data_IF_285627762277
#
_entry.id   IF_285627762277
#
_cell.length_a   1.000
_cell.length_b   1.000
_cell.length_c   1.000
_cell.angle_alpha   90.00
_cell.angle_beta   90.00
_cell.angle_gamma   90.00
#
_symmetry.space_group_name_H-M   'P 1'
#
loop_
_entity.id
_entity.type
_entity.pdbx_description
1 polymer ?
#
# COMPACT_ATOMS: atom_id res chain seq x y z
N UNK A 1 -0.13 14.33 5.69
CA UNK A 1 1.26 13.36 6.08
C UNK A 1 1.43 14.11 7.13
N UNK A 2 1.64 15.66 7.10
CA UNK A 2 1.73 16.71 8.05
C UNK A 2 1.51 15.97 9.47
N UNK A 3 -0.39 16.03 9.35
CA UNK A 3 -0.80 15.41 11.06
C UNK A 3 -0.59 14.02 11.26
N UNK A 4 0.28 13.31 10.59
CA UNK A 4 0.92 12.10 11.38
C UNK A 4 2.70 12.42 11.82
N UNK A 5 3.04 14.12 11.47
CA UNK A 5 4.15 14.01 11.92
C UNK A 5 5.35 14.15 11.14
N UNK A 6 5.33 13.78 9.80
CA UNK A 6 6.26 13.29 8.81
C UNK A 6 6.69 14.87 8.44
N UNK A 7 8.10 14.90 8.05
CA UNK A 7 9.15 15.67 7.57
C UNK A 7 8.96 16.07 6.61
N UNK A 8 9.41 15.17 5.79
CA UNK A 8 9.21 14.64 4.04
C UNK A 8 8.78 13.86 3.49
N UNK A 9 7.56 13.98 3.00
CA UNK A 9 6.68 12.73 2.51
C UNK A 9 6.48 12.67 0.86
N UNK A 10 6.32 11.40 0.11
CA UNK A 10 6.20 11.70 -1.03
C UNK A 10 5.27 10.60 -1.53
N UNK A 11 4.56 10.59 -2.59
CA UNK A 11 2.93 9.75 -2.72
C UNK A 11 3.95 8.38 -4.04
N UNK A 12 3.27 7.34 -3.60
CA UNK A 12 3.47 6.36 -4.34
C UNK A 12 2.15 5.89 -5.06
N UNK A 13 2.09 4.58 -5.92
CA UNK A 13 1.17 4.44 -6.72
C UNK A 13 -0.17 4.12 -6.09
N UNK A 14 -1.09 4.64 -7.05
CA UNK A 14 -3.04 4.64 -5.69
C UNK A 14 -3.85 3.74 -6.47
N UNK A 15 -4.92 4.09 -6.17
CA UNK A 15 -6.18 3.42 -6.51
C UNK A 15 -5.71 2.21 -6.27
N UNK A 16 -6.21 1.15 -7.47
CA UNK A 16 -6.34 -0.33 -7.41
C UNK A 16 -4.95 -0.99 -6.66
N UNK A 17 -3.60 -0.36 -6.67
CA UNK A 17 -2.39 -0.89 -6.53
C UNK A 17 -2.21 -0.55 -5.20
N UNK A 18 -2.86 0.14 -4.08
CA UNK A 18 -2.99 0.54 -3.00
C UNK A 18 -3.46 -0.79 -2.27
N UNK A 19 -2.01 -1.73 -1.70
CA UNK A 19 -2.52 -2.75 -0.77
C UNK A 19 -1.14 -2.56 0.40
N UNK A 20 -1.61 -3.36 1.58
CA UNK A 20 -0.53 -3.32 2.49
C UNK A 20 -0.89 -5.05 2.83
N UNK A 21 -0.01 -5.88 3.11
CA UNK A 21 -0.40 -6.93 3.70
C UNK A 21 0.55 -7.01 5.18
N UNK A 22 0.04 -7.84 6.23
CA UNK A 22 0.98 -8.09 7.96
C UNK A 22 0.67 -9.90 7.63
N UNK A 23 1.68 -10.23 8.21
CA UNK A 23 1.86 -11.60 7.77
C UNK A 23 1.30 -12.69 7.12
N UNK A 24 1.58 -11.79 5.71
CA UNK A 24 1.07 -12.38 4.59
C UNK A 24 -0.35 -12.37 4.52
N UNK A 25 -0.88 -11.64 5.04
CA UNK A 25 -2.53 -11.32 4.68
C UNK A 25 -2.78 -9.70 4.10
N UNK A 26 -3.67 -9.72 3.16
CA UNK A 26 -4.31 -8.03 2.84
C UNK A 26 -4.61 -7.72 4.00
N UNK A 27 -4.49 -6.36 4.31
CA UNK A 27 -4.92 -5.56 5.58
C UNK A 27 -6.29 -4.43 4.92
N UNK A 28 -5.88 -4.20 3.82
CA UNK A 28 -6.54 -3.00 3.08
C UNK A 28 -8.27 -3.56 2.45
N UNK A 29 -8.56 -2.96 1.68
CA UNK A 29 -9.44 -2.94 1.08
C UNK A 29 -9.66 -2.42 -0.31
N UNK A 30 -9.12 -3.56 -1.70
CA UNK A 30 -8.70 -3.07 -2.86
C UNK A 30 -9.98 -2.44 -3.17
N UNK A 31 -9.88 -1.03 -4.27
CA UNK A 31 -11.12 -0.52 -4.70
C UNK A 31 -11.08 -1.07 -6.06
N UNK A 32 -10.23 -1.84 -6.68
CA UNK A 32 -10.51 -2.99 -7.93
C UNK A 32 -11.60 -3.96 -7.49
N UNK A 33 -13.03 -3.65 -8.68
CA UNK A 33 -13.97 -4.93 -8.46
C UNK A 33 -13.64 -6.33 -8.40
N UNK A 34 -12.51 -6.39 -9.34
CA UNK A 34 -11.83 -7.70 -9.10
C UNK A 34 -10.99 -8.39 -8.13
N UNK A 35 -11.07 -7.53 -6.90
CA UNK A 35 -10.00 -7.64 -5.94
C UNK A 35 -8.22 -7.05 -6.10
N UNK A 36 -7.76 -7.58 -5.44
CA UNK A 36 -6.26 -7.21 -5.94
C UNK A 36 -5.60 -7.27 -6.80
N UNK A 37 -5.01 -5.52 -7.22
CA UNK A 37 -4.17 -6.04 -8.26
C UNK A 37 -2.49 -6.69 -8.15
N UNK A 38 -2.09 -6.97 -9.21
CA UNK A 38 -1.09 -7.13 -9.42
C UNK A 38 0.07 -6.37 -9.68
N UNK A 39 0.98 -6.13 -8.64
CA UNK A 39 1.78 -4.41 -8.74
C UNK A 39 3.05 -5.30 -9.15
N UNK A 40 4.12 -4.47 -9.84
CA UNK A 40 5.39 -4.58 -10.14
C UNK A 40 6.38 -4.56 -9.30
N UNK A 41 6.39 -3.96 -8.23
CA UNK A 41 7.23 -3.51 -7.10
C UNK A 41 6.60 -3.47 -6.24
N UNK A 42 7.07 -3.39 -4.76
CA UNK A 42 6.75 -3.30 -3.16
C UNK A 42 7.78 -2.63 -2.53
N UNK A 43 7.17 -1.78 -1.12
CA UNK A 43 7.97 -1.34 -0.49
C UNK A 43 7.77 -2.69 0.78
N UNK A 44 8.87 -3.49 0.96
CA UNK A 44 8.56 -4.68 1.56
C UNK A 44 9.71 -4.63 3.07
N UNK A 45 8.97 -4.84 4.61
CA UNK A 45 10.00 -4.72 5.35
C UNK A 45 10.08 -6.50 5.99
N UNK A 46 11.62 -6.34 6.17
CA UNK A 46 12.49 -7.41 6.13
C UNK A 46 12.80 -7.99 7.68
N UNK A 47 12.83 -8.99 8.14
CA UNK A 47 13.45 -9.43 9.74
C UNK A 47 14.93 -8.39 9.74
#
# INVERSE_FOLDING_TARGET
>A
MDALGTEEAVNLDGGGSTGMTLDRRLVTRPSDATGERPIGDAVVLLP
#
